data_IF_374666983873
#
_entry.id   IF_374666983873
#
_cell.length_a   1.000
_cell.length_b   1.000
_cell.length_c   1.000
_cell.angle_alpha   90.00
_cell.angle_beta   90.00
_cell.angle_gamma   90.00
#
_symmetry.space_group_name_H-M   'P 1'
#
loop_
_entity.id
_entity.type
_entity.pdbx_description
1 polymer ?
#
# COMPACT_ATOMS: atom_id res chain seq x y z
N UNK A 1 -1.49 27.40 22.18
CA UNK A 1 -0.90 25.78 21.72
C UNK A 1 -0.93 25.80 20.77
N UNK A 2 -0.06 25.16 20.05
CA UNK A 2 0.11 24.70 18.94
C UNK A 2 -0.40 23.14 18.64
N UNK A 3 -1.63 22.85 18.61
CA UNK A 3 -1.81 21.90 18.14
C UNK A 3 -1.26 21.21 17.05
N UNK A 4 -0.70 20.26 16.77
CA UNK A 4 0.24 19.57 15.72
C UNK A 4 -1.94 19.27 15.35
N UNK A 5 -2.03 19.15 13.80
CA UNK A 5 -3.08 18.48 13.24
C UNK A 5 -3.31 17.26 13.71
N UNK A 6 -4.98 16.72 13.92
CA UNK A 6 -4.91 15.22 14.06
C UNK A 6 -4.82 14.67 13.12
N UNK A 7 -4.44 12.91 13.63
CA UNK A 7 -4.49 12.11 12.46
C UNK A 7 -5.80 11.73 11.83
N UNK A 8 -6.28 12.01 10.40
CA UNK A 8 -7.65 11.70 9.78
C UNK A 8 -7.71 10.05 10.57
N UNK A 9 -8.71 10.42 11.51
CA UNK A 9 -9.28 8.87 11.91
C UNK A 9 -10.86 8.54 11.22
N UNK A 10 -10.67 7.05 11.11
CA UNK A 10 -11.54 6.20 10.11
C UNK A 10 -12.65 5.37 10.44
N UNK A 11 -13.61 4.88 10.97
CA UNK A 11 -14.10 3.90 12.02
C UNK A 11 -14.61 3.12 11.00
N UNK A 12 -13.98 2.13 10.72
CA UNK A 12 -15.01 1.31 9.99
C UNK A 12 -14.82 -0.55 10.73
N UNK A 13 -15.09 -0.14 11.99
CA UNK A 13 -15.51 -1.21 12.75
C UNK A 13 -17.31 -1.66 12.91
N UNK A 14 -17.49 -2.99 13.60
CA UNK A 14 -18.62 -3.83 13.54
C UNK A 14 -19.21 -3.81 11.85
N UNK A 15 -18.39 -4.38 11.52
CA UNK A 15 -18.84 -5.31 9.92
C UNK A 15 -19.54 -4.10 8.81
N UNK A 16 -18.77 -2.97 9.20
CA UNK A 16 -18.52 -2.03 8.33
C UNK A 16 -16.66 -1.78 7.28
N UNK A 17 -17.41 -1.40 5.67
CA UNK A 17 -16.14 -1.50 5.13
C UNK A 17 -15.58 -0.04 4.61
N UNK A 18 -14.53 -0.09 4.37
CA UNK A 18 -13.90 1.33 3.91
C UNK A 18 -13.36 0.96 3.03
N UNK A 19 -12.88 2.39 2.36
CA UNK A 19 -12.18 2.31 0.67
C UNK A 19 -11.43 3.92 0.87
N UNK A 20 -10.51 4.11 0.57
CA UNK A 20 -10.18 5.09 0.31
C UNK A 20 -8.95 5.23 -1.36
N UNK A 21 -9.70 6.15 -1.75
CA UNK A 21 -9.00 6.71 -3.34
C UNK A 21 -7.54 8.12 -2.75
N UNK A 22 -6.51 7.45 -3.44
CA UNK A 22 -5.74 8.45 -3.72
C UNK A 22 -6.23 9.37 -4.90
N UNK A 23 -6.01 10.66 -4.92
CA UNK A 23 -5.78 11.63 -5.51
C UNK A 23 -4.46 11.91 -6.35
N UNK A 24 -4.47 12.37 -7.93
CA UNK A 24 -3.66 13.12 -7.99
C UNK A 24 -2.94 14.89 -7.90
N UNK A 25 -4.28 15.41 -7.17
CA UNK A 25 -4.24 16.39 -6.84
C UNK A 25 -3.94 16.85 -5.39
N UNK A 26 -3.20 15.44 -4.87
CA UNK A 26 -3.27 15.57 -3.17
C UNK A 26 -4.00 15.78 -1.94
N UNK A 27 -5.48 14.81 -2.95
CA UNK A 27 -6.55 14.86 -1.58
C UNK A 27 -6.51 13.00 -1.94
N UNK A 28 -7.41 13.19 -0.83
CA UNK A 28 -7.92 11.38 -0.90
C UNK A 28 -9.31 11.41 -0.40
N UNK A 29 -10.10 10.49 -1.37
CA UNK A 29 -11.69 10.20 -1.15
C UNK A 29 -12.30 9.50 -0.55
N UNK A 30 -12.87 9.14 0.37
CA UNK A 30 -13.00 7.94 1.16
C UNK A 30 -14.34 7.54 1.49
N UNK A 31 -14.52 6.68 1.66
CA UNK A 31 -16.03 5.95 1.98
C UNK A 31 -16.22 5.03 3.36
N UNK A 32 -17.19 5.42 3.87
CA UNK A 32 -17.35 4.35 5.25
C UNK A 32 -19.10 3.88 4.74
N UNK A 33 -18.76 2.65 4.49
CA UNK A 33 -20.29 1.49 4.21
C UNK A 33 -20.86 0.51 5.06
N UNK A 34 -21.81 0.05 5.12
CA UNK A 34 -22.57 -1.10 5.87
C UNK A 34 -23.32 -1.95 4.89
N UNK A 35 -23.35 -3.03 4.71
CA UNK A 35 -24.68 -3.96 4.40
C UNK A 35 -25.86 -4.29 4.59
N UNK A 36 -27.26 -3.69 4.41
CA UNK A 36 -28.08 -3.91 4.84
C UNK A 36 -29.20 -4.54 3.63
N UNK A 37 -29.30 -6.15 4.30
CA UNK A 37 -29.34 -7.79 3.02
C UNK A 37 -28.71 -7.01 1.92
N UNK A 38 -28.85 -6.85 0.56
CA UNK A 38 -28.15 -6.96 -0.57
C UNK A 38 -27.73 -5.86 -1.23
N UNK A 39 -28.20 -4.08 -0.28
CA UNK A 39 -28.29 -2.91 -0.46
C UNK A 39 -26.68 -2.37 0.42
N UNK A 40 -25.92 -1.62 -0.29
CA UNK A 40 -24.83 -0.55 0.37
C UNK A 40 -25.45 0.66 1.03
N UNK A 41 -25.30 0.91 2.10
CA UNK A 41 -25.58 1.87 2.77
C UNK A 41 -24.41 2.67 3.55
N UNK A 42 -24.08 3.75 3.03
CA UNK A 42 -23.04 4.60 3.48
C UNK A 42 -23.16 5.53 4.48
N UNK A 43 -22.60 5.15 5.50
CA UNK A 43 -22.48 5.84 6.95
C UNK A 43 -21.36 7.07 6.57
N UNK A 44 -20.33 7.28 5.42
CA UNK A 44 -19.77 8.51 5.22
C UNK A 44 -19.69 7.82 3.87
N UNK A 45 -20.31 8.77 2.63
CA UNK A 45 -19.79 9.05 1.21
C UNK A 45 -19.45 10.31 1.01
N UNK A 46 -18.12 9.93 0.00
CA UNK A 46 -17.15 10.69 -0.98
C UNK A 46 -16.60 11.55 -0.13
N UNK A 47 -16.36 11.29 0.85
CA UNK A 47 -15.59 12.44 1.89
C UNK A 47 -14.37 12.58 1.65
N UNK A 48 -14.04 13.81 1.37
CA UNK A 48 -12.15 14.32 1.39
C UNK A 48 -11.77 14.89 1.96
N UNK A 49 -10.31 14.76 2.09
CA UNK A 49 -9.50 15.24 2.97
C UNK A 49 -7.94 15.56 1.91
N UNK A 50 -7.47 16.85 2.57
CA UNK A 50 -6.46 17.23 1.85
C UNK A 50 -4.98 16.43 2.56
N UNK A 51 -4.20 15.39 1.74
CA UNK A 51 -3.13 14.95 2.61
C UNK A 51 -2.08 15.84 3.58
N UNK A 52 -1.85 17.06 2.69
CA UNK A 52 -1.37 18.37 2.99
C UNK A 52 -1.62 19.25 4.31
N UNK A 53 -2.78 18.97 4.52
CA UNK A 53 -3.42 18.83 6.06
C UNK A 53 -3.38 18.44 7.46
N UNK A 54 -3.17 17.15 7.16
CA UNK A 54 -3.23 16.05 8.22
C UNK A 54 -1.50 16.39 9.02
N UNK A 55 -1.64 15.32 9.75
CA UNK A 55 0.21 14.98 10.54
C UNK A 55 0.58 14.36 9.97
N UNK A 56 0.31 13.71 8.54
CA UNK A 56 1.36 12.55 7.82
C UNK A 56 0.31 11.29 8.56
N UNK A 57 -0.32 11.17 9.15
CA UNK A 57 -1.81 10.03 9.18
C UNK A 57 -2.98 9.84 9.15
N UNK A 58 -3.03 8.73 8.57
CA UNK A 58 -4.46 8.09 8.36
C UNK A 58 -4.46 7.13 8.98
N UNK A 59 -5.52 6.80 9.92
CA UNK A 59 -5.82 5.74 10.61
C UNK A 59 -7.05 5.17 10.80
N UNK A 60 -7.06 4.07 10.36
CA UNK A 60 -8.16 3.56 9.58
C UNK A 60 -8.47 2.03 11.32
N UNK A 61 -9.61 2.13 11.70
CA UNK A 61 -10.12 1.16 12.59
C UNK A 61 -11.31 0.02 12.01
N UNK A 62 -10.48 -1.20 11.27
CA UNK A 62 -10.83 -2.13 10.90
C UNK A 62 -9.87 -1.88 9.14
N UNK A 63 -10.71 -3.01 8.10
CA UNK A 63 -10.09 -3.05 6.74
C UNK A 63 -10.09 -1.93 6.48
N UNK A 64 -9.20 -1.54 5.33
CA UNK A 64 -9.36 -0.51 4.16
C UNK A 64 -8.93 -0.60 2.95
N UNK A 65 -9.77 -0.94 1.96
CA UNK A 65 -9.60 -0.99 0.38
C UNK A 65 -9.08 0.42 0.03
N UNK A 66 -8.64 0.36 -0.91
CA UNK A 66 -7.05 1.64 -1.44
C UNK A 66 -6.31 1.18 -2.94
N UNK A 67 -6.77 2.57 -3.45
CA UNK A 67 -6.46 2.38 -4.78
C UNK A 67 -5.70 4.00 -5.05
N UNK A 68 -4.80 4.30 -5.95
CA UNK A 68 -4.93 5.70 -6.43
C UNK A 68 -3.63 6.11 -7.08
N UNK A 69 -3.55 7.27 -7.07
CA UNK A 69 -2.73 8.12 -7.26
C UNK A 69 -1.76 9.17 -5.96
N UNK A 70 -1.01 9.09 -5.07
CA UNK A 70 -0.80 9.36 -4.05
C UNK A 70 0.37 10.61 -4.63
N UNK A 71 -0.39 11.82 -4.06
CA UNK A 71 0.44 13.36 -4.17
C UNK A 71 0.30 13.83 -3.05
N UNK A 72 1.74 13.96 -2.69
CA UNK A 72 2.60 13.94 -1.07
C UNK A 72 2.69 12.95 -0.19
N UNK A 73 3.08 13.09 0.79
CA UNK A 73 3.77 12.17 2.48
C UNK A 73 2.98 12.10 3.55
N UNK A 74 2.54 10.55 3.45
CA UNK A 74 1.37 9.86 4.61
C UNK A 74 2.28 8.95 4.57
N UNK A 75 1.33 8.02 5.49
CA UNK A 75 1.30 6.87 6.51
C UNK A 75 -0.23 6.43 6.68
N UNK A 76 -0.35 5.41 5.77
CA UNK A 76 -1.58 4.66 6.42
C UNK A 76 -1.82 3.52 6.68
N UNK A 77 -2.67 3.51 8.26
CA UNK A 77 -2.57 2.64 9.59
C UNK A 77 -3.83 2.14 9.28
N UNK A 78 -3.83 0.51 9.28
CA UNK A 78 -5.20 -0.28 9.46
C UNK A 78 -5.24 -0.90 10.46
N UNK A 79 -5.88 -1.38 10.96
CA UNK A 79 -5.81 -2.45 12.65
C UNK A 79 -6.25 -3.59 11.95
N UNK A 80 -6.74 -3.51 10.74
CA UNK A 80 -6.90 -5.12 10.28
C UNK A 80 -6.18 -4.90 8.66
N UNK A 81 -6.60 -5.66 7.99
CA UNK A 81 -6.33 -5.51 6.26
C UNK A 81 -6.11 -4.45 5.70
N UNK A 82 -5.16 -3.99 4.87
CA UNK A 82 -5.01 -3.18 3.72
C UNK A 82 -5.24 -4.10 2.67
N UNK A 83 -6.12 -3.75 1.85
CA UNK A 83 -6.67 -4.44 0.54
C UNK A 83 -6.77 -3.21 -0.69
N UNK A 84 -5.16 -3.92 -1.74
CA UNK A 84 -5.23 -2.68 -2.92
C UNK A 84 -5.87 -2.80 -3.73
N UNK A 85 -6.84 -2.72 -4.52
CA UNK A 85 -7.95 -3.12 -5.03
C UNK A 85 -7.40 -2.28 -6.27
N UNK A 86 -6.50 -1.84 -6.83
CA UNK A 86 -5.77 -1.32 -7.86
C UNK A 86 -4.80 -0.64 -7.96
N UNK A 87 -3.91 -0.42 -8.65
CA UNK A 87 -2.26 0.46 -8.76
C UNK A 87 -2.50 1.47 -7.52
N UNK A 88 -1.64 1.24 -6.65
CA UNK A 88 -1.53 2.88 -5.75
C UNK A 88 -0.01 3.26 -6.30
N UNK A 89 0.16 4.12 -6.63
CA UNK A 89 1.58 4.85 -7.34
C UNK A 89 1.58 6.47 -7.24
N UNK A 90 2.78 6.41 -6.82
CA UNK A 90 3.63 8.24 -6.40
C UNK A 90 3.05 8.93 -8.09
N UNK A 91 2.43 9.98 -7.80
CA UNK A 91 2.33 11.29 -8.71
C UNK A 91 3.45 11.63 -9.70
N UNK A 92 4.59 11.23 -8.97
CA UNK A 92 5.88 11.67 -9.32
C UNK A 92 6.93 10.13 -9.54
N UNK A 93 6.11 9.26 -10.65
CA UNK A 93 6.58 8.18 -10.50
C UNK A 93 6.72 7.90 -12.36
N UNK A 94 7.61 7.21 -13.15
CA UNK A 94 7.41 6.98 -14.46
C UNK A 94 6.13 5.78 -14.78
N UNK A 95 6.30 5.57 -15.76
CA UNK A 95 4.76 4.64 -16.23
C UNK A 95 4.93 3.26 -15.59
N UNK A 96 5.65 2.60 -14.97
CA UNK A 96 6.08 1.71 -13.83
C UNK A 96 6.33 1.73 -12.67
N UNK A 97 6.06 2.60 -12.07
CA UNK A 97 6.29 3.46 -10.50
C UNK A 97 7.30 3.77 -9.93
N UNK A 98 8.55 4.18 -11.07
CA UNK A 98 9.74 3.51 -10.60
C UNK A 98 9.50 5.71 -10.55
N UNK A 99 9.87 6.21 -8.94
CA UNK A 99 9.90 7.71 -8.23
C UNK A 99 11.01 7.93 -9.43
N UNK A 100 10.81 10.05 -10.09
CA UNK A 100 11.46 10.49 -10.57
C UNK A 100 12.27 10.96 -9.29
N UNK A 101 13.47 11.58 -10.44
CA UNK A 101 14.44 11.89 -9.29
C UNK A 101 14.23 13.08 -8.55
N UNK A 102 12.84 14.29 -9.18
CA UNK A 102 12.57 15.31 -8.25
C UNK A 102 11.36 14.87 -7.59
N UNK A 103 10.70 13.27 -7.27
CA UNK A 103 9.58 12.75 -6.34
C UNK A 103 9.72 12.84 -5.11
N UNK A 104 8.55 13.82 -4.39
CA UNK A 104 8.40 14.23 -3.16
C UNK A 104 7.37 13.45 -2.28
N UNK A 105 7.21 12.43 -3.50
CA UNK A 105 5.95 11.75 -2.60
C UNK A 105 6.63 10.40 -2.15
N UNK A 106 5.59 10.16 -0.62
CA UNK A 106 5.92 9.06 -0.25
C UNK A 106 4.94 8.28 0.86
N UNK A 107 4.56 7.29 0.89
CA UNK A 107 3.48 6.34 1.39
C UNK A 107 4.41 5.09 2.11
N UNK A 108 3.57 5.35 3.46
CA UNK A 108 3.56 4.04 4.39
C UNK A 108 2.16 3.59 4.36
N UNK A 109 2.24 2.17 4.06
CA UNK A 109 1.27 1.28 4.83
C UNK A 109 1.54 0.47 5.66
N UNK A 110 0.98 0.39 6.70
CA UNK A 110 1.17 -0.56 7.98
C UNK A 110 -0.08 -0.96 8.22
N UNK A 111 -0.27 -2.52 8.08
CA UNK A 111 -1.55 -3.46 8.68
C UNK A 111 -1.15 -4.14 9.89
N UNK A 112 -1.78 -3.78 10.72
CA UNK A 112 -1.70 -4.66 12.02
C UNK A 112 -1.91 -6.39 11.37
N UNK A 113 -2.77 -6.65 10.38
CA UNK A 113 -2.73 -7.98 9.91
C UNK A 113 -2.28 -8.05 8.63
N UNK A 114 -3.03 -8.19 7.52
CA UNK A 114 -2.20 -8.62 6.37
C UNK A 114 -1.92 -7.57 5.23
N UNK A 115 -1.16 -7.18 4.46
CA UNK A 115 -1.35 -6.47 3.25
C UNK A 115 -1.48 -7.07 1.68
N UNK A 116 -3.04 -6.89 1.50
CA UNK A 116 -3.30 -7.77 -0.04
C UNK A 116 -3.85 -7.29 -0.94
N UNK A 117 -3.14 -7.61 -2.24
CA UNK A 117 -3.41 -7.60 -3.43
C UNK A 117 -4.84 -8.30 -4.01
N UNK A 118 -6.06 -7.39 -4.10
CA UNK A 118 -7.47 -7.95 -3.99
C UNK A 118 -7.24 -8.92 -5.29
N UNK A 119 -8.55 -9.78 -5.31
CA UNK A 119 -8.38 -10.14 -7.08
C UNK A 119 -10.07 -9.68 -7.23
N UNK A 120 -9.53 -8.20 -8.02
CA UNK A 120 -10.62 -7.18 -9.13
C UNK A 120 -9.89 -7.19 -10.12
N UNK A 121 -10.95 -6.87 -11.16
CA UNK A 121 -10.45 -6.75 -13.12
C UNK A 121 -9.64 -6.01 -12.67
N UNK A 122 -9.19 -4.65 -11.86
CA UNK A 122 -8.17 -3.46 -12.70
C UNK A 122 -6.63 -4.59 -12.54
N UNK A 123 -6.77 -5.28 -11.27
CA UNK A 123 -5.59 -6.40 -10.44
C UNK A 123 -5.73 -7.44 -11.70
N UNK A 124 -6.11 -7.36 -12.67
CA UNK A 124 -5.85 -8.53 -14.01
C UNK A 124 -4.80 -8.13 -15.17
N UNK A 125 -4.48 -7.08 -15.03
CA UNK A 125 -3.34 -6.40 -16.29
C UNK A 125 -2.46 -5.65 -15.32
N UNK A 126 -1.20 -6.59 -14.94
CA UNK A 126 0.03 -5.92 -13.95
C UNK A 126 -0.85 -5.47 -12.80
N UNK A 127 -0.05 -4.56 -11.69
CA UNK A 127 -0.56 -3.67 -10.32
C UNK A 127 0.87 -3.44 -10.03
N UNK A 128 0.86 -2.12 -9.67
CA UNK A 128 1.72 -1.25 -9.41
C UNK A 128 1.79 -0.94 -7.63
N UNK A 129 2.08 -0.66 -7.19
CA UNK A 129 2.44 -0.42 -6.08
C UNK A 129 3.89 0.59 -5.44
N UNK A 130 3.43 1.55 -4.90
CA UNK A 130 4.56 2.83 -4.57
C UNK A 130 4.37 2.76 -2.95
N UNK A 131 5.22 2.24 -2.33
CA UNK A 131 5.17 2.35 -0.76
C UNK A 131 6.19 1.77 -0.37
N UNK A 132 6.49 2.26 1.03
CA UNK A 132 6.73 0.88 1.99
C UNK A 132 5.72 0.02 2.95
N UNK A 133 5.49 -0.98 2.83
CA UNK A 133 4.98 -1.83 3.34
C UNK A 133 5.14 -2.47 4.36
N UNK A 134 4.52 -2.41 5.66
CA UNK A 134 4.46 -3.52 7.22
C UNK A 134 3.43 -4.30 7.18
N UNK A 135 3.75 -5.44 7.06
CA UNK A 135 2.42 -5.86 7.37
C UNK A 135 2.91 -6.54 9.00
N UNK A 136 2.47 -6.97 9.84
CA UNK A 136 2.69 -6.92 11.21
C UNK A 136 2.19 -8.50 11.74
N UNK A 137 1.29 -8.93 11.35
CA UNK A 137 0.77 -10.48 11.54
C UNK A 137 1.17 -11.20 10.79
N UNK A 138 1.15 -11.47 9.39
CA UNK A 138 1.53 -12.58 9.07
C UNK A 138 2.37 -11.95 7.35
N UNK A 139 1.61 -11.45 6.55
CA UNK A 139 2.44 -11.75 4.86
C UNK A 139 1.78 -10.22 4.10
N UNK A 140 2.29 -9.63 3.04
CA UNK A 140 2.12 -8.88 1.73
C UNK A 140 2.00 -10.31 0.76
N UNK A 141 0.68 -10.27 0.30
CA UNK A 141 0.11 -11.66 -0.57
C UNK A 141 -0.86 -10.91 -1.38
N UNK A 142 -1.18 -12.07 -2.51
CA UNK A 142 -2.35 -11.73 -3.56
C UNK A 142 -3.26 -12.72 -3.42
N UNK A 143 -4.76 -12.43 -3.70
CA UNK A 143 -5.54 -12.77 -3.51
C UNK A 143 -5.81 -14.11 -4.58
N UNK A 144 -6.04 -15.42 -4.64
CA UNK A 144 -6.43 -16.35 -5.28
C UNK A 144 -5.17 -16.26 -6.48
N UNK A 145 -3.58 -16.17 -5.98
CA UNK A 145 -2.87 -16.18 -6.59
C UNK A 145 -2.30 -17.95 -7.46
N UNK A 146 -2.94 -18.59 -6.95
CA UNK A 146 -2.75 -19.90 -7.55
C UNK A 146 -3.79 -20.10 -8.75
N UNK A 147 -4.43 -19.17 -9.06
CA UNK A 147 -5.40 -19.71 -10.09
C UNK A 147 -5.84 -18.96 -10.90
N UNK A 148 -6.59 -18.87 -12.25
CA UNK A 148 -6.53 -17.99 -12.93
C UNK A 148 -5.83 -17.41 -13.94
N UNK A 149 -5.78 -17.06 -14.91
CA UNK A 149 -4.78 -16.64 -16.04
C UNK A 149 -3.37 -15.54 -15.11
N UNK A 150 -2.34 -15.89 -15.91
CA UNK A 150 -1.21 -15.13 -15.25
C UNK A 150 -1.76 -13.64 -15.71
N UNK A 151 -1.67 -12.79 -14.07
CA UNK A 151 -2.33 -11.26 -14.39
C UNK A 151 -0.66 -10.39 -14.99
N UNK A 152 0.10 -10.77 -15.36
CA UNK A 152 1.17 -9.92 -15.61
C UNK A 152 1.89 -9.57 -14.69
N UNK A 153 2.42 -8.38 -14.27
CA UNK A 153 3.70 -8.40 -13.18
C UNK A 153 2.88 -7.21 -12.29
N UNK A 154 3.40 -7.80 -10.85
CA UNK A 154 3.68 -7.05 -9.42
C UNK A 154 4.76 -6.25 -9.31
N UNK A 155 4.78 -4.64 -9.70
CA UNK A 155 5.44 -3.72 -9.67
C UNK A 155 5.39 -3.42 -8.19
N UNK A 156 6.88 -3.51 -7.48
CA UNK A 156 6.94 -2.41 -6.29
C UNK A 156 8.08 -1.83 -6.16
N UNK A 157 7.93 -0.51 -6.13
CA UNK A 157 9.01 0.68 -5.65
C UNK A 157 8.44 0.96 -4.00
N UNK A 158 9.58 0.16 -3.23
CA UNK A 158 9.74 0.91 -1.47
C UNK A 158 10.38 0.02 -0.98
N UNK A 159 9.51 -0.53 0.33
CA UNK A 159 10.18 -1.55 0.63
C UNK A 159 9.34 -2.70 1.40
N UNK A 160 9.47 -4.21 1.62
CA UNK A 160 8.28 -4.44 2.24
C UNK A 160 8.74 -5.49 3.55
N UNK A 161 8.23 -5.19 4.42
CA UNK A 161 8.46 -5.81 5.94
C UNK A 161 7.20 -6.76 6.42
N UNK A 162 7.49 -7.69 6.24
CA UNK A 162 6.32 -9.01 6.77
C UNK A 162 6.90 -10.25 7.46
N UNK A 163 6.24 -10.94 8.27
CA UNK A 163 6.79 -11.51 9.08
C UNK A 163 6.79 -12.96 8.28
N UNK A 164 6.21 -13.54 7.46
CA UNK A 164 6.02 -14.44 6.80
C UNK A 164 5.76 -14.33 5.05
N UNK A 165 6.41 -14.29 3.75
CA UNK A 165 6.60 -13.99 3.04
C UNK A 165 5.48 -14.66 2.02
N UNK A 166 4.46 -14.15 1.76
CA UNK A 166 3.23 -14.45 1.13
C UNK A 166 3.22 -14.66 -0.63
N UNK A 167 2.48 -15.08 -1.05
CA UNK A 167 2.60 -16.18 -2.27
C UNK A 167 1.93 -14.70 -3.06
N UNK A 168 2.88 -14.58 -4.44
CA UNK A 168 1.58 -13.71 -5.50
C UNK A 168 1.42 -14.35 -6.58
N UNK A 169 2.27 -15.59 -6.86
CA UNK A 169 1.63 -16.29 -8.42
C UNK A 169 2.41 -17.76 -8.14
N UNK A 170 2.10 -18.35 -9.29
CA UNK A 170 2.93 -19.88 -9.43
C UNK A 170 3.52 -19.77 -10.65
N UNK A 171 4.99 -20.74 -10.57
CA UNK A 171 5.39 -20.97 -11.51
C UNK A 171 5.46 -22.35 -12.02
N UNK A 172 5.47 -22.79 -13.40
CA UNK A 172 5.35 -24.42 -13.16
C UNK A 172 5.76 -24.52 -14.61
N UNK A 173 5.97 -26.05 -15.30
CA UNK A 173 6.14 -25.91 -16.44
C UNK A 173 4.83 -26.10 -17.11
N UNK A 174 4.27 -26.26 -16.68
CA UNK A 174 2.49 -26.46 -17.23
C UNK A 174 1.56 -25.12 -17.14
N UNK A 175 2.27 -23.94 -16.86
CA UNK A 175 1.63 -22.90 -16.81
C UNK A 175 1.82 -22.13 -15.26
N UNK A 176 1.48 -19.92 -15.57
CA UNK A 176 1.72 -19.37 -14.43
C UNK A 176 0.61 -19.18 -14.07
N UNK A 177 0.23 -18.71 -12.93
CA UNK A 177 -0.87 -17.93 -12.32
C UNK A 177 -0.51 -16.67 -10.97
N UNK A 178 -1.37 -16.02 -11.39
CA UNK A 178 -1.09 -14.76 -10.19
C UNK A 178 0.64 -13.73 -11.03
N UNK A 179 0.95 -13.14 -10.61
CA UNK A 179 2.28 -12.21 -10.79
C UNK A 179 3.12 -12.92 -11.21
N UNK A 180 4.14 -12.12 -11.70
CA UNK A 180 5.72 -12.01 -11.95
C UNK A 180 6.02 -11.02 -10.92
N UNK A 181 7.12 -11.04 -10.21
CA UNK A 181 7.65 -10.47 -9.30
C UNK A 181 8.33 -9.58 -9.62
N UNK A 182 8.29 -8.20 -9.40
CA UNK A 182 9.36 -6.94 -9.91
C UNK A 182 9.21 -6.06 -8.46
N UNK A 183 10.29 -6.43 -7.77
CA UNK A 183 10.60 -5.65 -6.77
C UNK A 183 11.79 -4.87 -6.53
N UNK A 184 11.40 -3.82 -5.98
CA UNK A 184 12.60 -2.43 -6.44
C UNK A 184 12.90 -1.66 -5.03
N UNK A 185 13.68 -1.34 -4.23
CA UNK A 185 13.80 -0.78 -3.29
C UNK A 185 13.75 0.72 -3.37
N UNK A 186 13.01 1.67 -2.71
CA UNK A 186 12.98 2.89 -2.88
C UNK A 186 14.52 3.23 -1.95
N UNK A 187 15.52 3.85 -2.77
CA UNK A 187 16.44 4.47 -2.26
C UNK A 187 16.20 5.57 -1.45
N UNK A 188 15.28 6.26 -1.68
CA UNK A 188 14.79 7.77 -0.98
C UNK A 188 14.80 7.31 0.31
N UNK A 189 14.20 5.91 1.03
CA UNK A 189 13.97 5.73 2.20
C UNK A 189 14.71 5.82 2.90
N UNK A 190 15.81 5.79 2.79
CA UNK A 190 17.15 5.38 3.53
C UNK A 190 17.42 7.17 3.53
N UNK A 191 17.19 8.42 3.28
CA UNK A 191 16.90 9.68 3.65
C UNK A 191 16.03 10.19 4.09
N UNK A 192 14.68 9.94 3.65
CA UNK A 192 13.25 10.25 3.78
C UNK A 192 12.47 9.56 3.73
N UNK A 193 12.39 8.73 4.87
CA UNK A 193 11.62 7.47 5.25
C UNK A 193 10.39 8.13 5.21
N UNK A 194 9.07 7.80 5.07
CA UNK A 194 7.65 8.12 4.91
C UNK A 194 7.35 8.39 6.60
N UNK A 195 6.65 9.09 7.07
CA UNK A 195 6.45 9.93 8.35
C UNK A 195 5.92 8.79 9.32
N UNK A 196 6.64 8.32 10.64
CA UNK A 196 5.90 7.47 11.21
C UNK A 196 6.19 6.06 10.72
N UNK A 197 6.86 5.54 9.90
CA UNK A 197 7.59 3.87 9.65
C UNK A 197 8.46 3.88 10.33
N UNK A 198 8.81 2.63 10.81
CA UNK A 198 10.19 2.36 11.64
C UNK A 198 11.11 1.89 10.71
N UNK A 199 11.87 3.00 11.37
CA UNK A 199 13.53 2.85 10.17
C UNK A 199 13.88 1.81 11.18
N UNK A 200 14.38 0.88 10.25
CA UNK A 200 15.77 -0.34 11.11
C UNK A 200 16.67 0.20 10.62
N UNK A 201 16.81 0.60 12.33
CA UNK A 201 17.54 1.89 13.20
C UNK A 201 19.33 1.38 12.31
N UNK A 202 20.04 2.79 11.99
CA UNK A 202 21.16 2.87 11.54
C UNK A 202 21.86 1.46 11.48
N UNK A 203 22.09 0.97 10.67
CA UNK A 203 23.15 -0.56 9.55
C UNK A 203 24.23 0.43 9.09
N UNK A 204 25.36 0.23 9.85
CA UNK A 204 26.71 0.32 8.84
C UNK A 204 27.08 -1.17 7.86
N UNK A 205 27.07 -0.47 7.18
CA UNK A 205 28.28 -1.67 6.26
C UNK A 205 29.75 -1.49 6.84
N UNK A 206 29.84 -2.53 7.58
CA UNK A 206 31.32 -2.22 8.48
C UNK A 206 32.35 -2.87 7.43
N UNK A 207 32.37 -4.21 6.46
CA UNK A 207 33.03 -4.39 5.45
C UNK A 207 32.18 -5.54 4.62
N UNK A 208 32.82 -5.49 3.40
CA UNK A 208 32.64 -6.52 2.45
C UNK A 208 33.70 -6.51 1.59
N UNK A 209 33.75 -7.54 1.48
CA UNK A 209 35.22 -8.44 0.74
C UNK A 209 34.80 -9.32 -0.27
N UNK A 210 35.05 -9.12 -1.93
CA UNK A 210 34.77 -9.97 -2.24
C UNK A 210 35.46 -10.63 -2.69
N UNK A 211 36.06 -12.01 -2.66
CA UNK A 211 37.09 -12.85 -2.71
C UNK A 211 36.51 -13.79 -4.61
N UNK A 212 37.79 -12.92 -5.37
CA UNK A 212 38.36 -13.84 -6.67
C UNK A 212 38.81 -15.23 -6.07
N UNK A 213 37.86 -15.99 -7.33
CA UNK A 213 38.57 -17.36 -7.08
C UNK A 213 40.26 -17.34 -7.19
#
# INVERSE_FOLDING_TARGET
MNSDPPPLTIDARFGRDCNIQFNADGTITFNVWHWQGSHKVYDIQDSTANISDLNGIIYVQGDVQIAGTVNGVVTLIATDDIKIIDDVKYQDSDSYGRPTSDCDDALALISAKDIVVADTPANHDDCIIDAALLALDSSFYVENYSSGSPRGYLRVWGSISQKVRGPVGTFSWWGRTGYSKDYHYDQRFEQTPPPYYPTTGNYEISMWKELTP
#
